data_IF_578013641439
#
_entry.id   IF_578013641439
#
_cell.length_a   1.000
_cell.length_b   1.000
_cell.length_c   1.000
_cell.angle_alpha   90.00
_cell.angle_beta   90.00
_cell.angle_gamma   90.00
#
_symmetry.space_group_name_H-M   'P 1'
#
loop_
_entity.id
_entity.type
_entity.pdbx_description
1 polymer ?
#
# COMPACT_ATOMS: atom_id res chain seq x y z
N UNK A 1 -13.13 -12.19 10.67
CA UNK A 1 -12.98 -10.99 9.61
C UNK A 1 -14.65 -11.10 9.31
N UNK A 2 -15.09 -9.86 9.09
CA UNK A 2 -16.17 -9.76 7.67
C UNK A 2 -16.00 -9.92 6.46
N UNK A 3 -16.66 -10.75 5.57
CA UNK A 3 -16.57 -10.92 4.42
C UNK A 3 -17.99 -10.16 3.66
N UNK A 4 -18.10 -9.60 2.39
CA UNK A 4 -19.71 -9.40 2.14
C UNK A 4 -19.68 -10.81 1.30
N UNK A 5 -21.01 -11.43 1.15
CA UNK A 5 -21.36 -12.63 0.41
C UNK A 5 -20.52 -12.57 -1.44
N UNK A 6 -20.86 -11.29 -1.91
CA UNK A 6 -20.26 -11.50 -3.30
C UNK A 6 -18.73 -11.41 -3.38
N UNK A 7 -18.14 -11.00 -2.46
CA UNK A 7 -16.76 -10.78 -2.67
C UNK A 7 -15.67 -12.39 -2.95
N UNK A 8 -15.32 -12.45 -3.68
CA UNK A 8 -14.29 -13.30 -4.11
C UNK A 8 -12.91 -14.10 -3.18
N UNK A 9 -12.94 -14.94 -3.09
CA UNK A 9 -11.52 -15.32 -2.36
C UNK A 9 -10.81 -16.70 -3.02
N UNK A 10 -9.38 -16.37 -3.10
CA UNK A 10 -9.01 -17.45 -3.92
C UNK A 10 -8.37 -18.27 -3.09
N UNK A 11 -7.81 -19.15 -3.36
CA UNK A 11 -7.06 -20.27 -2.84
C UNK A 11 -5.78 -19.71 -1.73
N UNK A 12 -5.60 -20.02 -0.44
CA UNK A 12 -4.68 -20.10 0.25
C UNK A 12 -4.67 -18.45 0.58
N UNK A 13 -5.68 -17.84 0.77
CA UNK A 13 -5.90 -16.74 1.24
C UNK A 13 -5.70 -16.90 2.70
N UNK A 14 -5.19 -15.64 3.52
CA UNK A 14 -5.40 -15.54 4.91
C UNK A 14 -5.70 -14.09 5.15
N UNK A 15 -6.90 -14.00 5.91
CA UNK A 15 -7.58 -13.16 6.45
C UNK A 15 -7.25 -13.00 7.94
N UNK A 16 -6.84 -12.02 8.88
CA UNK A 16 -6.69 -11.58 9.77
C UNK A 16 -8.25 -11.05 10.82
N UNK A 17 -7.89 -11.27 12.16
CA UNK A 17 -8.93 -11.00 12.59
C UNK A 17 -8.97 -9.14 12.18
N UNK A 18 -10.99 -8.75 12.42
CA UNK A 18 -11.10 -7.79 12.77
C UNK A 18 -10.97 -6.83 11.10
N UNK A 19 -10.36 -7.92 10.49
CA UNK A 19 -10.36 -7.10 8.94
C UNK A 19 -12.05 -7.16 8.39
N UNK A 20 -11.89 -6.58 6.89
CA UNK A 20 -13.04 -6.59 6.47
C UNK A 20 -12.77 -6.32 4.86
N UNK A 21 -13.57 -6.86 3.96
CA UNK A 21 -13.92 -6.89 2.63
C UNK A 21 -15.27 -7.00 2.18
N UNK A 22 -15.51 -5.77 1.95
CA UNK A 22 -16.42 -5.17 1.31
C UNK A 22 -16.74 -6.02 -0.67
N UNK A 23 -17.92 -5.66 -0.48
CA UNK A 23 -18.95 -6.26 -1.81
C UNK A 23 -18.40 -6.19 -3.09
N UNK A 24 -17.96 -7.15 -3.97
CA UNK A 24 -17.38 -7.50 -5.53
C UNK A 24 -15.91 -7.11 -5.11
N UNK A 25 -14.90 -7.23 -3.81
CA UNK A 25 -13.88 -7.15 -4.07
C UNK A 25 -13.36 -8.42 -4.16
N UNK A 26 -12.08 -8.86 -5.08
CA UNK A 26 -11.59 -10.03 -5.37
C UNK A 26 -10.10 -10.26 -4.57
N UNK A 27 -9.66 -11.22 -3.84
CA UNK A 27 -8.56 -11.38 -3.28
C UNK A 27 -7.87 -12.66 -3.91
N UNK A 28 -6.97 -12.39 -4.52
CA UNK A 28 -6.52 -13.62 -5.62
C UNK A 28 -5.56 -14.58 -4.47
N UNK A 29 -5.14 -15.72 -5.31
CA UNK A 29 -4.29 -16.54 -4.90
C UNK A 29 -3.36 -16.18 -3.88
N UNK A 30 -3.22 -16.94 -2.43
CA UNK A 30 -2.00 -16.48 -1.92
C UNK A 30 -1.84 -15.43 -1.12
N UNK A 31 -2.42 -14.53 -0.96
CA UNK A 31 -2.67 -12.81 -0.57
C UNK A 31 -2.68 -13.22 0.95
N UNK A 32 -1.81 -12.33 1.53
CA UNK A 32 -1.96 -12.11 2.95
C UNK A 32 -2.69 -10.91 3.20
N UNK A 33 -3.55 -11.12 3.88
CA UNK A 33 -4.53 -10.15 4.36
C UNK A 33 -4.22 -9.79 6.08
N UNK A 34 -3.48 -8.83 7.02
CA UNK A 34 -3.46 -8.73 8.74
C UNK A 34 -4.22 -8.32 8.98
N UNK A 35 -4.02 -8.11 10.61
CA UNK A 35 -5.78 -7.88 11.62
C UNK A 35 -5.67 -6.01 10.99
N UNK A 36 -7.06 -5.81 11.29
CA UNK A 36 -7.38 -4.24 11.20
C UNK A 36 -7.60 -3.92 9.92
N UNK A 37 -7.28 -4.65 8.52
CA UNK A 37 -6.95 -4.29 7.30
C UNK A 37 -8.92 -4.48 6.63
N UNK A 38 -9.08 -2.77 5.86
CA UNK A 38 -10.17 -2.94 4.62
C UNK A 38 -9.88 -2.80 3.69
N UNK A 39 -10.88 -3.36 3.09
CA UNK A 39 -10.56 -3.97 1.43
C UNK A 39 -11.97 -3.29 0.68
N UNK A 40 -11.74 -2.10 0.48
CA UNK A 40 -13.07 -1.39 0.07
C UNK A 40 -13.39 -1.83 -1.66
N UNK A 41 -15.23 -2.15 -1.73
CA UNK A 41 -16.08 -2.44 -2.64
C UNK A 41 -15.37 -2.26 -4.14
N UNK A 42 -15.28 -3.64 -4.91
CA UNK A 42 -14.31 -3.60 -6.17
C UNK A 42 -13.55 -3.58 -6.27
N UNK A 43 -12.63 -3.66 -4.78
CA UNK A 43 -11.18 -3.33 -5.03
C UNK A 43 -10.42 -5.08 -5.56
N UNK A 44 -9.11 -5.02 -6.22
CA UNK A 44 -8.83 -6.42 -6.86
C UNK A 44 -7.66 -6.57 -6.34
N UNK A 45 -7.20 -7.65 -5.98
CA UNK A 45 -5.55 -8.19 -5.17
C UNK A 45 -5.38 -9.15 -6.03
N UNK A 46 -4.05 -9.31 -6.75
CA UNK A 46 -4.44 -10.45 -8.23
C UNK A 46 -3.51 -11.40 -7.43
N UNK A 47 -2.76 -11.61 -7.10
CA UNK A 47 -2.17 -12.75 -6.37
C UNK A 47 -0.79 -11.88 -5.09
N UNK A 48 -0.46 -13.18 -4.15
CA UNK A 48 0.60 -13.28 -3.17
C UNK A 48 0.50 -11.56 -2.63
N UNK A 49 -0.32 -10.50 -2.50
CA UNK A 49 -0.59 -9.78 -2.03
C UNK A 49 0.13 -9.26 -0.69
N UNK A 50 0.61 -8.62 0.29
CA UNK A 50 0.59 -8.46 1.64
C UNK A 50 0.14 -7.33 1.73
N UNK A 51 -0.83 -7.19 2.92
CA UNK A 51 -1.71 -6.04 3.60
C UNK A 51 -1.16 -6.93 5.15
N UNK A 52 -0.08 -6.22 5.52
CA UNK A 52 0.66 -6.23 7.13
C UNK A 52 -0.55 -5.96 7.80
N UNK A 53 -0.95 -4.88 8.55
CA UNK A 53 -1.53 -4.52 9.62
C UNK A 53 -2.26 -2.99 9.39
N UNK A 54 -3.48 -2.43 9.58
CA UNK A 54 -4.22 -1.03 9.18
C UNK A 54 -3.59 -0.83 8.25
N UNK A 55 -4.33 -1.64 7.06
CA UNK A 55 -3.96 -1.01 5.67
C UNK A 55 -5.66 -0.97 5.55
N UNK A 56 -6.10 0.13 4.81
CA UNK A 56 -7.18 0.81 4.40
C UNK A 56 -7.08 1.11 2.67
N UNK A 57 -7.71 0.40 2.08
CA UNK A 57 -8.13 0.61 0.47
C UNK A 57 -9.24 0.70 0.70
N UNK A 58 -9.90 1.98 -0.41
CA UNK A 58 -10.58 2.70 -1.02
C UNK A 58 -11.04 1.34 -1.82
N UNK A 59 -12.29 2.07 -2.88
CA UNK A 59 -12.73 1.48 -3.69
C UNK A 59 -12.27 1.37 -4.77
N UNK A 60 -12.65 0.33 -5.16
CA UNK A 60 -12.16 0.07 -6.73
C UNK A 60 -10.66 0.31 -7.17
N UNK A 61 -9.07 -0.38 -6.12
CA UNK A 61 -8.31 -0.42 -6.01
C UNK A 61 -7.84 -1.43 -6.51
N UNK A 62 -6.67 -1.33 -7.31
CA UNK A 62 -6.14 -2.35 -7.88
C UNK A 62 -4.72 -2.52 -7.48
N UNK A 63 -4.44 -4.13 -7.35
CA UNK A 63 -2.97 -4.59 -6.06
C UNK A 63 -2.49 -5.68 -6.97
N UNK A 64 -1.42 -5.47 -8.16
CA UNK A 64 -0.84 -6.02 -8.52
C UNK A 64 0.44 -6.83 -7.30
N UNK A 65 0.89 -8.34 -8.38
CA UNK A 65 1.45 -9.86 -7.13
C UNK A 65 2.79 -9.10 -6.75
N UNK A 66 2.80 -9.39 -5.34
CA UNK A 66 4.05 -9.43 -4.41
C UNK A 66 3.79 -8.03 -3.72
N UNK A 67 3.22 -7.16 -4.22
CA UNK A 67 2.85 -5.74 -3.44
C UNK A 67 3.06 -5.89 -1.96
N UNK A 68 3.72 -5.32 -1.50
CA UNK A 68 3.40 -5.08 0.54
C UNK A 68 3.28 -3.93 0.56
N UNK A 69 2.01 -3.67 1.52
CA UNK A 69 1.46 -3.04 2.08
C UNK A 69 1.42 -2.56 3.90
N UNK A 70 2.12 -1.50 4.44
CA UNK A 70 1.82 -1.62 5.93
C UNK A 70 3.00 -2.25 6.47
N UNK A 71 4.08 -2.94 6.25
CA UNK A 71 5.12 -3.00 6.49
C UNK A 71 5.74 -1.88 7.73
N UNK A 72 6.84 -1.77 8.42
CA UNK A 72 6.97 -0.80 9.48
C UNK A 72 8.23 -0.23 8.45
N UNK A 73 8.68 1.36 8.53
CA UNK A 73 9.28 1.92 8.31
C UNK A 73 10.43 1.83 8.53
N UNK A 74 11.69 2.34 8.03
CA UNK A 74 12.79 2.13 8.89
C UNK A 74 13.08 3.36 9.48
N UNK A 75 12.72 3.19 10.77
CA UNK A 75 12.84 4.21 12.17
C UNK A 75 13.78 3.53 12.97
N UNK A 76 15.19 4.16 13.37
CA UNK A 76 15.87 4.16 13.90
C UNK A 76 15.97 5.19 14.78
N UNK A 77 17.02 4.28 16.28
CA UNK A 77 17.22 5.52 17.37
C UNK A 77 18.38 5.13 17.90
N UNK A 78 19.64 6.08 17.76
CA UNK A 78 21.02 5.40 18.18
C UNK A 78 21.19 5.80 19.70
N UNK A 79 20.97 4.33 20.38
CA UNK A 79 21.56 4.75 21.81
C UNK A 79 22.70 3.95 22.43
N UNK A 80 23.47 4.34 23.24
CA UNK A 80 24.38 3.51 24.17
C UNK A 80 24.98 3.13 22.63
N UNK A 81 25.71 3.30 21.31
CA UNK A 81 25.97 2.75 20.26
C UNK A 81 25.40 1.44 19.61
N UNK A 82 23.92 1.20 20.14
CA UNK A 82 23.15 0.34 19.01
C UNK A 82 21.98 0.91 19.07
N UNK A 83 21.36 0.26 17.91
CA UNK A 83 20.24 0.94 16.75
C UNK A 83 19.24 -0.08 17.51
N UNK A 84 18.32 0.90 18.36
CA UNK A 84 17.01 0.48 18.71
C UNK A 84 16.37 0.84 17.35
N UNK A 85 14.90 0.08 17.49
CA UNK A 85 14.16 0.39 16.28
C UNK A 85 12.65 0.98 17.03
N UNK A 86 12.35 1.75 16.41
CA UNK A 86 11.14 2.45 16.95
C UNK A 86 10.14 2.31 16.30
N UNK A 87 8.90 2.03 17.25
CA UNK A 87 8.05 1.38 17.10
C UNK A 87 7.44 2.11 15.93
N UNK A 88 6.40 1.48 14.84
CA UNK A 88 5.40 2.49 13.67
C UNK A 88 4.50 1.92 14.10
N UNK A 89 3.23 2.74 14.14
CA UNK A 89 1.81 2.49 15.49
C UNK A 89 0.91 2.79 14.28
N UNK A 90 1.38 3.96 13.45
CA UNK A 90 0.27 4.11 12.28
C UNK A 90 0.10 3.08 11.08
N UNK A 91 -0.61 3.82 10.31
CA UNK A 91 -1.13 2.75 8.92
C UNK A 91 -0.77 3.06 7.73
N UNK A 92 -1.85 2.46 7.04
CA UNK A 92 -1.85 2.47 5.34
C UNK A 92 -2.98 2.96 4.53
N UNK A 93 -3.37 4.07 4.16
CA UNK A 93 -4.55 4.51 3.77
C UNK A 93 -4.48 4.66 2.40
N UNK A 94 -5.14 3.77 1.23
CA UNK A 94 -4.91 4.34 -0.34
C UNK A 94 -6.63 4.15 -0.56
N UNK A 95 -6.32 5.52 -1.19
CA UNK A 95 -8.00 6.50 -2.07
C UNK A 95 -8.33 5.44 -2.77
N UNK A 96 -9.48 5.68 -3.32
CA UNK A 96 -10.27 5.27 -4.23
C UNK A 96 -9.28 5.42 -5.87
N UNK A 97 -9.94 3.91 -6.81
CA UNK A 97 -9.45 4.06 -7.95
C UNK A 97 -7.68 3.88 -8.43
N UNK A 98 -7.03 3.90 -6.55
CA UNK A 98 -5.77 3.56 -7.12
C UNK A 98 -5.30 2.10 -7.63
N UNK A 99 -3.98 2.03 -8.14
CA UNK A 99 -3.31 1.17 -9.10
C UNK A 99 -1.72 1.00 -8.52
N UNK A 100 -1.46 -0.16 -7.76
CA UNK A 100 -0.37 -0.39 -7.11
C UNK A 100 0.52 -1.35 -7.92
N UNK A 101 1.91 -1.51 -8.80
CA UNK A 101 2.18 -1.87 -9.51
C UNK A 101 3.03 -3.19 -9.28
N UNK A 102 3.88 -4.26 -9.36
CA UNK A 102 3.78 -5.62 -8.68
C UNK A 102 5.20 -5.08 -7.95
N UNK A 103 5.51 -6.15 -7.05
CA UNK A 103 6.44 -6.04 -5.68
C UNK A 103 6.96 -4.28 -5.36
N UNK A 104 5.40 -3.53 -5.61
CA UNK A 104 5.79 -1.85 -4.67
C UNK A 104 5.31 -2.33 -3.31
N UNK A 105 6.20 -1.82 -2.51
CA UNK A 105 6.17 -1.77 -1.10
C UNK A 105 5.70 -0.16 -0.61
N UNK A 106 5.43 0.00 0.74
CA UNK A 106 4.53 0.96 1.04
C UNK A 106 4.43 0.91 2.41
N UNK A 107 5.35 1.47 3.59
CA UNK A 107 5.96 1.32 4.71
C UNK A 107 4.47 2.35 5.47
N UNK A 108 4.23 1.98 6.54
CA UNK A 108 2.84 2.17 7.73
C UNK A 108 3.96 3.59 8.06
N UNK A 109 3.10 4.30 8.30
CA UNK A 109 3.53 5.74 8.99
C UNK A 109 3.48 5.36 10.78
N UNK A 110 4.65 5.99 11.11
CA UNK A 110 5.23 6.30 12.55
C UNK A 110 3.78 6.32 13.71
N UNK A 111 3.43 7.21 13.90
CA UNK A 111 2.15 7.73 14.41
C UNK A 111 0.85 8.22 13.10
N UNK A 112 1.29 8.84 12.62
CA UNK A 112 -0.13 9.04 11.50
C UNK A 112 -0.06 8.16 10.03
N UNK A 113 -0.90 7.73 9.23
CA UNK A 113 -1.17 7.28 8.43
C UNK A 113 -0.07 7.62 7.41
N UNK A 114 0.78 6.92 6.28
CA UNK A 114 1.13 7.34 5.10
C UNK A 114 -0.06 7.58 4.43
N UNK A 115 0.10 8.03 3.03
CA UNK A 115 -1.45 8.31 2.68
C UNK A 115 -1.19 8.19 1.08
N UNK A 116 -2.07 7.54 0.34
CA UNK A 116 -2.10 7.67 -1.58
C UNK A 116 -3.31 8.19 -1.43
N UNK A 117 -3.50 9.56 -2.11
CA UNK A 117 -5.22 10.04 -2.57
C UNK A 117 -5.71 9.67 -3.20
N UNK A 118 -6.68 9.76 -4.44
CA UNK A 118 -7.33 8.88 -5.14
C UNK A 118 -6.77 9.40 -6.66
N UNK A 119 -6.89 7.97 -7.30
CA UNK A 119 -6.31 7.77 -8.68
C UNK A 119 -4.76 7.86 -8.77
N UNK A 120 -3.84 7.38 -7.66
CA UNK A 120 -2.64 7.27 -7.63
C UNK A 120 -2.35 6.35 -8.10
N UNK A 121 -1.43 5.99 -9.09
CA UNK A 121 -0.97 5.09 -9.86
C UNK A 121 0.93 5.36 -9.72
N UNK A 122 0.77 3.65 -9.09
CA UNK A 122 2.08 3.57 -9.02
C UNK A 122 2.85 2.10 -10.04
N UNK A 123 3.76 2.75 -10.41
CA UNK A 123 4.25 1.33 -11.24
C UNK A 123 5.12 0.55 -10.65
N UNK A 124 5.79 -0.53 -11.25
CA UNK A 124 6.68 -1.52 -10.50
C UNK A 124 7.56 -1.23 -9.50
N UNK A 125 7.58 -1.87 -8.72
CA UNK A 125 9.20 -1.90 -7.75
C UNK A 125 9.61 -0.33 -7.24
N UNK A 126 8.13 0.19 -6.61
CA UNK A 126 8.46 1.59 -6.05
C UNK A 126 8.10 1.33 -4.50
N UNK A 127 9.18 1.83 -3.99
CA UNK A 127 9.19 2.53 -2.29
C UNK A 127 8.53 3.38 -2.04
N UNK A 128 7.80 3.39 -1.37
CA UNK A 128 7.18 4.71 -0.62
C UNK A 128 7.27 4.67 0.98
N UNK A 129 8.22 5.55 1.56
CA UNK A 129 8.45 5.52 2.91
C UNK A 129 7.53 5.94 4.01
N UNK A 130 7.63 5.51 4.85
CA UNK A 130 6.68 6.18 6.08
C UNK A 130 5.99 7.80 6.19
N UNK A 131 4.81 7.60 6.47
CA UNK A 131 4.25 8.87 6.86
C UNK A 131 4.70 10.11 5.85
N UNK A 132 4.77 9.26 4.53
CA UNK A 132 4.27 10.10 2.40
C UNK A 132 3.32 10.10 2.13
N UNK A 133 3.12 11.56 1.84
CA UNK A 133 1.40 11.66 0.94
C UNK A 133 1.50 12.03 -0.27
N UNK A 134 0.46 11.02 -0.87
CA UNK A 134 0.98 11.17 -2.45
C UNK A 134 -0.24 12.12 -2.62
N UNK A 135 -0.41 13.00 -3.21
CA UNK A 135 -1.55 13.76 -3.72
C UNK A 135 -2.45 13.12 -4.67
N UNK A 136 -3.45 13.12 -5.22
CA UNK A 136 -4.64 13.00 -6.03
C UNK A 136 -4.19 12.90 -7.80
N UNK A 137 -4.52 11.79 -8.56
CA UNK A 137 -4.08 11.82 -9.52
C UNK A 137 -2.37 11.89 -10.26
N UNK A 138 -1.97 11.08 -9.38
CA UNK A 138 -0.62 11.32 -9.50
C UNK A 138 0.16 9.86 -10.04
N UNK A 139 0.84 9.78 -10.48
CA UNK A 139 2.04 9.11 -11.63
C UNK A 139 3.16 8.66 -11.07
N UNK A 140 3.72 7.59 -10.39
CA UNK A 140 4.76 7.15 -10.52
C UNK A 140 5.72 6.01 -10.87
N UNK A 141 6.55 6.43 -12.07
CA UNK A 141 7.11 5.19 -12.60
C UNK A 141 8.00 4.26 -11.65
N UNK A 142 8.34 3.48 -12.38
CA UNK A 142 9.13 2.27 -12.10
C UNK A 142 10.04 2.52 -11.21
N UNK A 143 10.75 1.54 -10.42
CA UNK A 143 11.80 1.75 -9.77
C UNK A 143 12.21 3.18 -8.43
N UNK A 144 11.39 3.81 -8.46
CA UNK A 144 11.05 5.22 -7.88
C UNK A 144 11.34 4.92 -6.32
N UNK A 145 11.98 5.82 -5.48
CA UNK A 145 11.71 5.94 -4.44
C UNK A 145 11.32 7.08 -3.71
N UNK A 146 10.35 7.41 -2.33
CA UNK A 146 9.91 8.42 -1.91
C UNK A 146 10.24 8.39 -0.75
N UNK A 147 10.75 9.20 -0.03
CA UNK A 147 11.50 9.22 1.19
C UNK A 147 10.65 9.37 2.40
N UNK A 148 10.66 8.66 3.57
CA UNK A 148 9.63 9.11 4.50
C UNK A 148 9.09 10.84 4.93
N UNK A 149 7.96 10.79 5.49
CA UNK A 149 7.56 12.14 5.59
C UNK A 149 7.46 13.23 4.16
N UNK A 150 7.32 12.55 3.45
CA UNK A 150 7.46 13.48 2.15
C UNK A 150 6.10 13.82 0.95
N UNK A 151 6.10 14.82 0.84
CA UNK A 151 4.54 15.27 0.24
C UNK A 151 4.88 15.42 -1.32
N UNK A 152 4.09 14.83 -2.04
CA UNK A 152 4.00 14.75 -3.94
C UNK A 152 2.97 15.53 -3.85
N UNK A 153 2.05 16.69 -4.49
CA UNK A 153 1.49 17.23 -4.86
C UNK A 153 0.20 16.58 -5.35
N UNK A 154 -0.78 17.09 -6.15
CA UNK A 154 -1.67 16.44 -7.08
C UNK A 154 -1.39 16.34 -8.66
N UNK A 155 -1.57 15.74 -9.22
CA UNK A 155 -1.29 15.89 -10.47
C UNK A 155 0.23 15.97 -11.21
N UNK A 156 0.82 14.97 -10.00
CA UNK A 156 2.60 15.02 -10.56
C UNK A 156 2.30 13.94 -11.27
N UNK A 157 3.93 13.84 -12.33
CA UNK A 157 4.01 12.54 -12.85
C UNK A 157 5.52 12.62 -12.67
N UNK A 158 6.15 11.67 -12.23
CA UNK A 158 7.34 11.30 -12.24
C UNK A 158 7.95 10.39 -13.30
N UNK A 159 9.40 10.53 -13.94
CA UNK A 159 9.80 9.70 -14.66
C UNK A 159 10.26 8.60 -14.09
N UNK A 160 10.90 7.36 -14.95
CA UNK A 160 11.74 6.27 -14.20
C UNK A 160 12.75 6.74 -13.57
N UNK A 161 13.59 6.29 -12.89
CA UNK A 161 15.32 6.67 -12.25
C UNK A 161 16.03 6.03 -13.20
N UNK A 162 16.27 5.78 -14.44
CA UNK A 162 16.93 5.89 -15.66
C UNK A 162 16.74 6.07 -17.10
N UNK A 163 15.54 6.78 -17.26
CA UNK A 163 14.48 6.82 -18.23
C UNK A 163 14.57 8.27 -18.90
N UNK A 164 15.11 8.30 -20.03
CA UNK A 164 14.52 9.62 -21.31
C UNK A 164 13.80 9.25 -22.02
N UNK A 165 12.50 8.50 -21.68
CA UNK A 165 11.98 7.99 -23.06
C UNK A 165 10.50 9.45 -22.42
N UNK A 166 10.23 9.60 -23.91
CA UNK A 166 8.36 10.15 -23.40
C UNK A 166 7.46 9.09 -23.31
N UNK A 167 6.97 9.66 -22.42
CA UNK A 167 5.20 9.18 -21.76
C UNK A 167 4.36 9.40 -22.59
#
# INVERSE_FOLDING_TARGET
AEIAPDAGIAAFVSIGPRSRVDAGAYIGPGCIIGDDCVIGAGSELTARVTLVRRVRLGRRVLIHPGAVLGADGFGLAMEHGHWLKVPQLGGVTIGDDCEIGANTTIDRGALDDTVLEEDVRLDNQIQIGHNARIGAHTAIAGCSGVSGSTTIGARCSTPPCNGSGPW
#
